data_IF_266673649965
#
_entry.id   IF_266673649965
#
_cell.length_a   1.000
_cell.length_b   1.000
_cell.length_c   1.000
_cell.angle_alpha   90.00
_cell.angle_beta   90.00
_cell.angle_gamma   90.00
#
_symmetry.space_group_name_H-M   'P 1'
#
loop_
_entity.id
_entity.type
_entity.pdbx_description
1 polymer ?
#
# COMPACT_ATOMS: atom_id res chain seq x y z
N UNK A 1 -8.70 19.42 -20.56
CA UNK A 1 -7.32 19.24 -21.27
C UNK A 1 -6.61 18.24 -20.50
N UNK A 2 -6.93 18.06 -19.08
CA UNK A 2 -6.38 17.20 -18.11
C UNK A 2 -6.51 15.65 -18.51
N UNK A 3 -7.67 15.65 -19.41
CA UNK A 3 -8.71 14.39 -19.79
C UNK A 3 -7.52 13.67 -20.44
N UNK A 4 -7.09 14.41 -21.50
CA UNK A 4 -6.20 14.10 -22.87
C UNK A 4 -4.91 13.80 -22.79
N UNK A 5 -4.43 14.14 -21.19
CA UNK A 5 -3.02 13.25 -20.59
C UNK A 5 -3.21 11.90 -20.13
N UNK A 6 -4.28 12.23 -19.20
CA UNK A 6 -4.41 10.41 -18.54
C UNK A 6 -4.57 9.49 -20.07
N UNK A 7 -5.56 9.79 -20.68
CA UNK A 7 -5.63 9.04 -21.93
C UNK A 7 -4.10 8.88 -23.00
N UNK A 8 -3.19 9.43 -23.00
CA UNK A 8 -1.90 9.08 -23.25
C UNK A 8 -1.02 8.02 -22.69
N UNK A 9 -1.42 7.81 -21.48
CA UNK A 9 -0.58 6.44 -20.70
C UNK A 9 -0.85 5.67 -21.31
N UNK A 10 0.64 5.26 -22.04
CA UNK A 10 1.25 4.39 -22.80
C UNK A 10 2.53 3.76 -22.15
N UNK A 11 2.22 2.62 -21.27
CA UNK A 11 3.36 1.68 -20.98
C UNK A 11 4.62 0.79 -21.48
N UNK A 12 5.07 1.15 -22.12
CA UNK A 12 6.44 0.45 -22.72
C UNK A 12 7.41 0.04 -21.77
N UNK A 13 7.98 -0.66 -22.48
CA UNK A 13 9.71 -1.41 -21.77
C UNK A 13 10.37 -0.56 -21.09
N UNK A 14 10.45 1.11 -21.71
CA UNK A 14 11.35 1.94 -21.22
C UNK A 14 10.39 3.21 -20.23
N UNK A 15 9.33 2.57 -20.19
CA UNK A 15 8.84 4.10 -18.91
C UNK A 15 8.91 4.80 -17.90
N UNK A 16 9.56 3.26 -17.31
CA UNK A 16 10.15 3.43 -15.68
C UNK A 16 11.75 3.51 -15.44
N UNK A 17 12.12 3.81 -16.79
CA UNK A 17 13.90 3.84 -16.88
C UNK A 17 14.75 4.90 -16.59
N UNK A 18 14.05 6.12 -15.89
CA UNK A 18 14.31 7.56 -15.56
C UNK A 18 14.28 7.19 -13.96
N UNK A 19 15.29 6.67 -13.37
CA UNK A 19 15.47 5.90 -11.74
C UNK A 19 16.47 7.36 -11.55
N UNK A 20 15.83 8.15 -10.24
CA UNK A 20 16.34 8.97 -9.81
C UNK A 20 17.21 9.19 -8.34
N UNK A 21 16.85 7.56 -8.47
CA UNK A 21 17.98 7.67 -6.86
C UNK A 21 19.27 6.72 -7.45
N UNK A 22 20.30 6.67 -6.55
CA UNK A 22 21.28 6.20 -6.37
C UNK A 22 21.44 4.33 -6.72
N UNK A 23 20.38 3.69 -5.75
CA UNK A 23 20.27 2.01 -6.48
C UNK A 23 19.12 2.41 -7.59
N UNK A 24 19.83 1.47 -8.60
CA UNK A 24 19.21 1.68 -10.03
C UNK A 24 19.10 0.31 -10.44
N UNK A 25 18.95 -0.76 -9.22
CA UNK A 25 18.19 -1.80 -9.19
C UNK A 25 16.76 -2.22 -9.39
N UNK A 26 16.33 -2.12 -10.59
CA UNK A 26 14.94 -2.16 -11.08
C UNK A 26 14.70 -3.55 -11.72
N UNK A 27 13.85 -4.32 -11.17
CA UNK A 27 13.46 -5.88 -11.83
C UNK A 27 12.44 -5.73 -12.38
N UNK A 28 12.25 -6.39 -13.63
CA UNK A 28 11.03 -6.83 -14.30
C UNK A 28 10.09 -7.02 -13.54
N UNK A 29 9.66 -7.56 -12.15
CA UNK A 29 8.96 -8.00 -10.87
C UNK A 29 8.49 -6.83 -11.09
N UNK A 30 9.10 -5.33 -10.38
CA UNK A 30 8.60 -4.62 -9.49
C UNK A 30 8.19 -3.37 -11.06
N UNK A 31 8.53 -3.40 -12.06
CA UNK A 31 8.21 -2.72 -13.31
C UNK A 31 6.65 -2.90 -13.71
N UNK A 32 6.76 -4.69 -13.55
CA UNK A 32 5.01 -4.54 -13.77
C UNK A 32 4.42 -4.67 -12.51
N UNK A 33 4.72 -4.52 -11.29
CA UNK A 33 3.88 -3.91 -10.35
C UNK A 33 3.94 -2.24 -10.07
N UNK A 34 4.67 -1.22 -10.39
CA UNK A 34 4.61 -0.36 -11.20
C UNK A 34 3.64 0.02 -12.01
N UNK A 35 4.00 -0.71 -13.44
CA UNK A 35 2.80 -0.78 -14.19
C UNK A 35 1.00 -1.11 -14.03
N UNK A 36 0.84 -1.56 -12.44
CA UNK A 36 -0.50 -2.42 -12.32
C UNK A 36 -0.59 -0.64 -11.32
N UNK A 37 0.45 -0.37 -10.36
CA UNK A 37 -0.12 0.49 -9.98
C UNK A 37 -0.28 2.16 -10.53
N UNK A 38 0.39 2.31 -11.76
CA UNK A 38 -0.07 3.32 -12.71
C UNK A 38 -1.55 3.38 -13.40
N UNK A 39 -1.52 1.97 -14.09
CA UNK A 39 -3.00 1.43 -14.04
C UNK A 39 -3.79 1.85 -13.72
N UNK A 40 -3.87 1.35 -12.08
CA UNK A 40 -4.75 1.48 -10.98
C UNK A 40 -5.13 3.13 -10.82
N UNK A 41 -3.84 3.56 -11.15
CA UNK A 41 -4.15 5.29 -10.57
C UNK A 41 -4.65 6.08 -11.81
N UNK A 42 -4.80 5.57 -12.72
CA UNK A 42 -5.07 6.36 -13.98
C UNK A 42 -6.88 6.21 -13.31
N UNK A 43 -7.21 5.27 -13.42
CA UNK A 43 -9.04 5.47 -13.21
C UNK A 43 -9.23 5.44 -11.48
N UNK A 44 -8.36 6.06 -10.91
CA UNK A 44 -9.01 6.54 -9.51
C UNK A 44 -8.77 8.07 -9.19
N UNK A 45 -9.92 8.30 -8.27
CA UNK A 45 -10.02 9.34 -7.82
C UNK A 45 -9.02 9.78 -7.30
N UNK A 46 -8.01 11.41 -7.52
CA UNK A 46 -6.90 12.01 -7.05
C UNK A 46 -7.16 12.61 -5.36
N UNK A 47 -6.63 12.84 -4.55
CA UNK A 47 -5.38 12.55 -4.44
C UNK A 47 -5.44 11.04 -4.22
N UNK A 48 -4.36 9.84 -5.28
CA UNK A 48 -4.41 8.73 -5.08
C UNK A 48 -3.12 8.41 -4.68
N UNK A 49 -3.03 6.84 -4.48
CA UNK A 49 -1.71 6.46 -4.38
C UNK A 49 -2.09 4.47 -4.39
N UNK A 50 -0.94 4.04 -5.10
CA UNK A 50 -1.37 2.68 -4.63
C UNK A 50 0.22 1.58 -4.77
N UNK A 51 -0.12 0.40 -3.60
CA UNK A 51 0.68 -0.27 -3.49
C UNK A 51 0.44 -1.47 -4.02
N UNK A 52 1.29 -2.29 -4.56
CA UNK A 52 1.55 -3.52 -5.49
C UNK A 52 2.29 -4.69 -5.02
N UNK A 53 2.07 -5.79 -4.96
CA UNK A 53 2.99 -6.70 -4.38
C UNK A 53 2.60 -7.84 -4.98
N UNK A 54 3.48 -8.42 -5.97
CA UNK A 54 3.59 -9.26 -7.29
C UNK A 54 2.30 -9.72 -7.83
N UNK A 55 2.14 -8.53 -8.55
CA UNK A 55 1.15 -8.83 -9.46
C UNK A 55 -0.35 -8.10 -8.77
N UNK A 56 -0.09 -7.47 -7.74
CA UNK A 56 -1.62 -7.00 -7.05
C UNK A 56 -1.56 -5.91 -6.53
N UNK A 57 -2.73 -5.06 -6.72
CA UNK A 57 -2.58 -3.84 -5.98
C UNK A 57 -3.63 -4.81 -4.39
N UNK A 58 -2.42 -4.07 -3.81
CA UNK A 58 -2.79 -4.85 -1.94
C UNK A 58 -2.85 -3.83 -1.21
N UNK A 59 -3.20 -2.25 -1.46
CA UNK A 59 -3.49 -1.02 -0.68
C UNK A 59 -3.75 0.32 -1.62
N UNK A 60 -5.10 0.90 -1.77
CA UNK A 60 -5.09 1.63 -2.46
C UNK A 60 -5.95 2.80 -1.25
N UNK A 61 -5.37 4.22 -1.56
CA UNK A 61 -5.31 5.25 -1.11
C UNK A 61 -6.13 6.41 -1.90
N UNK A 62 -7.34 7.22 -2.42
CA UNK A 62 -7.87 7.63 -3.00
C UNK A 62 -8.90 8.79 -2.67
N UNK A 63 -8.97 9.31 -3.10
CA UNK A 63 -10.29 10.90 -2.96
C UNK A 63 -9.58 11.41 -1.75
N UNK A 64 -8.39 11.39 -1.64
CA UNK A 64 -7.76 12.10 0.04
C UNK A 64 -7.83 13.43 -0.30
N UNK A 65 -7.65 14.39 0.82
CA UNK A 65 -7.31 15.42 0.84
C UNK A 65 -5.88 16.22 0.76
N UNK A 66 -5.34 15.17 1.13
CA UNK A 66 -3.83 15.36 1.01
C UNK A 66 -3.34 14.36 0.94
N UNK A 67 -1.67 13.83 -0.04
CA UNK A 67 -0.91 12.76 -0.08
C UNK A 67 -0.34 12.54 0.91
N UNK A 68 0.00 12.70 1.83
CA UNK A 68 0.17 11.82 2.85
C UNK A 68 -1.05 11.20 3.76
N UNK A 69 -2.52 11.21 3.74
CA UNK A 69 -3.32 10.64 4.02
C UNK A 69 -3.82 9.72 3.17
N UNK A 70 -3.46 9.82 1.62
CA UNK A 70 -3.59 8.87 1.00
C UNK A 70 -2.14 7.44 1.10
N UNK A 71 -1.44 8.12 1.10
CA UNK A 71 -0.37 6.96 1.79
C UNK A 71 -0.30 6.30 2.94
N UNK A 72 -1.26 6.94 3.88
CA UNK A 72 -1.50 6.47 5.24
C UNK A 72 -2.52 5.31 5.29
N UNK A 73 -3.49 5.77 4.42
CA UNK A 73 -4.77 4.64 4.03
C UNK A 73 -4.06 3.82 3.07
N UNK A 74 -3.55 3.78 1.99
CA UNK A 74 -3.13 3.11 0.95
C UNK A 74 -1.89 2.21 2.05
N UNK A 75 -1.15 2.29 2.96
CA UNK A 75 -0.36 1.85 3.34
C UNK A 75 -1.17 0.81 4.42
N UNK A 76 -2.04 1.44 5.29
CA UNK A 76 -2.46 1.06 6.40
C UNK A 76 -3.37 -0.99 5.88
N UNK A 77 -3.79 -0.52 4.41
CA UNK A 77 -4.64 -1.73 4.11
C UNK A 77 -3.61 -2.79 3.43
N UNK A 78 -2.65 -1.84 2.59
CA UNK A 78 -1.47 -2.76 2.39
C UNK A 78 -0.69 -3.71 3.43
N UNK A 79 -0.69 -3.29 4.82
CA UNK A 79 -0.77 -3.70 6.17
C UNK A 79 -1.32 -4.77 6.72
N UNK A 80 -2.41 -4.27 6.22
CA UNK A 80 -3.71 -5.43 6.59
C UNK A 80 -3.64 -6.15 5.96
N UNK A 81 -3.49 -6.38 4.41
CA UNK A 81 -3.55 -7.31 3.50
C UNK A 81 -2.42 -8.17 3.37
N UNK A 82 -1.24 -7.89 4.53
CA UNK A 82 -0.30 -9.09 4.94
C UNK A 82 -0.74 -9.53 6.51
N UNK A 83 -1.07 -8.65 7.01
CA UNK A 83 -1.61 -9.60 8.33
C UNK A 83 -2.83 -10.57 8.25
N UNK A 84 -3.15 -10.31 7.12
CA UNK A 84 -4.81 -11.41 7.20
C UNK A 84 -4.10 -12.93 6.51
N UNK A 85 -2.69 -12.89 5.91
CA UNK A 85 -1.80 -13.92 6.27
C UNK A 85 -0.99 -14.76 7.08
N UNK A 86 -0.81 -13.91 8.30
CA UNK A 86 -0.75 -14.30 9.68
C UNK A 86 -1.28 -15.70 9.52
N UNK A 87 -0.55 -16.76 10.75
CA UNK A 87 -1.09 -17.71 11.23
C UNK A 87 -1.94 -17.63 12.22
N UNK A 88 -2.53 -16.22 13.00
CA UNK A 88 -2.69 -15.63 14.43
C UNK A 88 -4.02 -15.25 13.26
N UNK A 89 -3.96 -14.94 12.28
CA UNK A 89 -5.99 -14.57 11.53
C UNK A 89 -6.09 -15.82 10.47
N UNK A 90 -4.88 -16.68 10.53
CA UNK A 90 -5.38 -18.13 9.42
C UNK A 90 -6.07 -19.05 10.44
N UNK A 91 -5.83 -18.83 11.54
CA UNK A 91 -5.84 -20.16 12.49
C UNK A 91 -6.99 -19.41 13.41
N UNK A 92 -7.93 -18.92 13.17
CA UNK A 92 -9.13 -18.21 13.82
C UNK A 92 -10.05 -19.39 13.77
N UNK A 93 -10.59 -19.39 15.29
CA UNK A 93 -11.32 -20.40 15.10
C UNK A 93 -12.91 -20.10 15.11
N UNK A 94 -13.39 -20.01 13.66
CA UNK A 94 -14.57 -19.22 13.30
C UNK A 94 -15.40 -20.44 13.24
N UNK A 95 -16.99 -20.07 13.88
CA UNK A 95 -18.06 -20.92 14.21
C UNK A 95 -18.10 -21.47 12.79
N UNK A 96 -18.56 -23.05 12.63
CA UNK A 96 -19.61 -23.43 11.01
C UNK A 96 -20.20 -22.29 10.97
N UNK A 97 -20.65 -22.25 9.30
CA UNK A 97 -22.07 -21.51 8.87
C UNK A 97 -21.81 -20.40 9.06
N UNK A 98 -20.86 -19.25 9.40
CA UNK A 98 -20.85 -18.01 9.15
C UNK A 98 -20.48 -17.70 7.78
N UNK A 99 -21.04 -16.35 6.77
CA UNK A 99 -20.89 -16.41 5.90
C UNK A 99 -19.54 -15.63 5.33
N UNK A 100 -18.96 -15.23 4.26
CA UNK A 100 -17.94 -14.91 4.04
C UNK A 100 -17.79 -13.48 4.48
N UNK A 101 -18.54 -12.56 4.17
CA UNK A 101 -18.95 -11.56 4.46
C UNK A 101 -18.38 -11.10 6.13
N UNK A 102 -18.91 -12.10 6.99
CA UNK A 102 -19.31 -11.56 8.40
C UNK A 102 -17.76 -12.02 8.94
N UNK A 103 -17.51 -13.37 8.05
CA UNK A 103 -15.30 -13.30 8.86
C UNK A 103 -14.64 -12.62 8.10
N UNK A 104 -15.28 -11.92 7.20
CA UNK A 104 -14.10 -10.83 6.62
C UNK A 104 -13.99 -9.65 7.43
N UNK A 105 -15.64 -9.00 8.08
CA UNK A 105 -15.53 -8.18 8.75
C UNK A 105 -15.05 -8.54 10.40
N UNK A 106 -15.06 -9.29 10.85
CA UNK A 106 -14.59 -10.16 11.86
C UNK A 106 -12.89 -9.81 11.77
N UNK A 107 -12.45 -10.28 10.37
CA UNK A 107 -11.15 -10.13 10.43
C UNK A 107 -10.45 -9.12 10.46
N UNK A 108 -10.98 -7.55 10.05
CA UNK A 108 -10.70 -6.42 9.69
C UNK A 108 -10.95 -6.20 10.92
N UNK A 109 -11.39 -5.91 11.90
CA UNK A 109 -11.74 -5.68 13.25
C UNK A 109 -10.96 -6.34 14.03
N UNK A 110 -10.58 -7.29 13.77
CA UNK A 110 -9.41 -8.48 15.25
C UNK A 110 -8.12 -7.90 14.27
N UNK A 111 -7.80 -7.49 13.51
CA UNK A 111 -6.66 -6.82 13.03
C UNK A 111 -6.29 -5.85 13.97
N UNK A 112 -7.37 -4.91 13.00
CA UNK A 112 -7.76 -3.13 13.94
C UNK A 112 -7.42 -3.03 15.15
N UNK A 113 -7.75 -1.70 15.43
CA UNK A 113 -7.98 -1.21 16.51
C UNK A 113 -9.05 -1.18 17.38
N UNK A 114 -10.40 -1.73 16.55
CA UNK A 114 -11.66 -1.85 17.47
C UNK A 114 -11.91 -3.48 17.68
N UNK A 115 -10.93 -4.26 17.86
CA UNK A 115 -10.65 -5.54 18.23
C UNK A 115 -11.68 -6.50 19.33
N UNK A 116 -12.05 -4.97 20.07
CA UNK A 116 -12.94 -5.59 21.28
C UNK A 116 -13.86 -5.83 20.48
N UNK A 117 -14.45 -4.98 19.77
CA UNK A 117 -15.67 -5.35 19.35
C UNK A 117 -16.06 -6.52 18.46
N UNK A 118 -14.87 -7.60 18.40
CA UNK A 118 -15.11 -8.77 17.72
C UNK A 118 -14.34 -9.97 18.65
N UNK A 119 -13.15 -9.66 19.50
CA UNK A 119 -12.92 -10.47 20.89
C UNK A 119 -13.18 -9.95 22.64
N UNK A 120 -14.00 -8.82 22.72
CA UNK A 120 -14.50 -9.06 23.29
C UNK A 120 -15.51 -9.60 24.43
N UNK A 121 -15.98 -9.47 25.92
CA UNK A 121 -16.91 -10.31 26.38
C UNK A 121 -18.08 -10.01 25.98
N UNK A 122 -18.74 -11.19 25.61
CA UNK A 122 -20.17 -11.51 25.08
C UNK A 122 -20.10 -10.93 23.41
N UNK A 123 -18.76 -10.58 23.02
CA UNK A 123 -18.74 -10.39 21.36
C UNK A 123 -18.52 -11.59 20.77
N UNK A 124 -17.09 -12.02 21.30
CA UNK A 124 -16.33 -13.21 20.58
C UNK A 124 -17.36 -14.37 20.65
N UNK A 125 -18.59 -14.48 21.15
CA UNK A 125 -19.00 -15.99 20.87
C UNK A 125 -20.49 -15.50 19.59
N UNK A 126 -20.04 -14.68 19.06
CA UNK A 126 -21.26 -14.44 17.85
C UNK A 126 -20.31 -15.39 16.68
N UNK A 127 -19.20 -15.08 16.79
CA UNK A 127 -18.12 -15.48 15.70
C UNK A 127 -17.40 -16.29 16.00
N UNK A 128 -16.66 -17.16 17.04
CA UNK A 128 -16.16 -17.98 17.49
C UNK A 128 -16.23 -19.28 18.25
N UNK A 129 -15.82 -20.26 18.37
CA UNK A 129 -15.87 -21.31 18.73
C UNK A 129 -14.76 -21.22 20.13
N UNK A 130 -14.50 -20.67 20.53
CA UNK A 130 -13.54 -20.21 21.47
C UNK A 130 -12.88 -18.68 21.41
N UNK A 131 -12.78 -17.78 22.70
CA UNK A 131 -12.47 -16.88 22.48
C UNK A 131 -10.56 -16.67 22.09
N UNK A 132 -10.18 -16.13 21.15
CA UNK A 132 -9.72 -15.86 20.15
C UNK A 132 -8.55 -15.06 20.81
N UNK A 133 -7.02 -14.83 21.14
CA UNK A 133 -6.42 -14.44 21.51
C UNK A 133 -6.22 -13.19 20.89
N UNK A 134 -5.98 -11.65 22.05
CA UNK A 134 -5.01 -10.40 20.89
C UNK A 134 -4.05 -10.77 20.16
N UNK A 135 -4.37 -9.81 18.98
CA UNK A 135 -2.95 -9.76 18.22
C UNK A 135 -2.60 -8.84 18.52
N UNK A 136 -1.44 -8.87 19.26
CA UNK A 136 -0.78 -8.00 20.05
C UNK A 136 0.33 -7.25 18.73
N UNK A 137 0.55 -5.91 19.26
CA UNK A 137 1.13 -4.92 18.27
C UNK A 137 2.65 -5.39 18.21
N UNK A 138 3.15 -5.74 18.77
CA UNK A 138 4.45 -6.53 18.74
C UNK A 138 4.80 -7.50 17.72
N UNK A 139 3.62 -8.20 18.11
CA UNK A 139 3.45 -9.33 16.84
C UNK A 139 3.06 -9.57 15.54
N UNK A 140 2.53 -8.17 15.27
CA UNK A 140 2.32 -7.59 13.97
C UNK A 140 2.72 -6.87 13.21
N UNK A 141 4.25 -6.19 14.04
CA UNK A 141 5.38 -5.33 13.51
C UNK A 141 6.47 -6.10 13.09
N UNK A 142 6.51 -7.73 13.91
CA UNK A 142 7.50 -8.44 14.19
C UNK A 142 7.13 -9.01 12.58
N UNK A 143 5.69 -9.64 12.02
CA UNK A 143 5.21 -10.13 10.62
C UNK A 143 5.32 -9.46 9.72
N UNK A 144 5.04 -8.22 9.97
CA UNK A 144 5.41 -7.00 9.10
C UNK A 144 6.97 -6.71 8.54
N UNK A 145 7.86 -6.84 9.64
CA UNK A 145 8.98 -6.83 9.40
C UNK A 145 9.85 -7.84 8.49
N UNK A 146 8.85 -9.31 8.43
CA UNK A 146 9.66 -10.29 8.06
C UNK A 146 8.84 -10.22 6.43
N UNK A 147 7.24 -10.06 6.09
CA UNK A 147 7.00 -10.64 5.10
C UNK A 147 6.78 -8.95 3.72
N UNK A 148 6.51 -7.59 4.80
CA UNK A 148 6.61 -6.16 4.26
C UNK A 148 7.65 -6.01 4.01
N UNK A 149 8.40 -6.67 2.19
CA UNK A 149 9.16 -6.69 1.53
C UNK A 149 8.80 -6.40 -0.01
N UNK A 150 10.13 -5.63 -0.51
CA UNK A 150 9.64 -5.50 -2.01
C UNK A 150 8.48 -5.13 -2.82
N UNK A 151 7.92 -4.09 -1.77
CA UNK A 151 6.27 -3.65 -2.00
C UNK A 151 6.83 -2.19 -3.20
N UNK A 152 5.88 -2.40 -4.21
CA UNK A 152 5.90 -1.25 -5.15
C UNK A 152 4.77 -0.19 -4.61
N UNK A 153 5.38 1.24 -4.68
CA UNK A 153 4.51 2.55 -4.71
C UNK A 153 3.92 3.17 -5.72
N UNK A 154 2.74 3.18 -6.03
CA UNK A 154 2.66 4.39 -7.47
C UNK A 154 2.05 5.28 -7.09
N UNK A 155 2.45 6.85 -7.58
CA UNK A 155 1.59 7.66 -7.18
C UNK A 155 1.22 8.75 -8.43
N UNK A 156 -0.15 9.00 -8.46
CA UNK A 156 -0.81 9.91 -9.49
C UNK A 156 0.23 11.65 -9.50
N UNK A 157 0.24 11.62 -8.58
CA UNK A 157 1.10 13.05 -8.53
C UNK A 157 2.53 13.03 -7.81
N UNK A 158 3.20 14.03 -7.65
CA UNK A 158 4.63 13.94 -6.91
C UNK A 158 3.92 14.08 -5.77
N UNK A 159 5.57 13.42 -4.90
CA UNK A 159 5.61 13.48 -3.38
C UNK A 159 5.38 15.34 -3.00
N UNK A 160 4.90 15.38 -2.43
CA UNK A 160 5.44 17.11 -1.70
C UNK A 160 6.45 17.31 -0.61
N UNK A 161 6.64 15.97 0.11
CA UNK A 161 7.41 16.18 1.59
C UNK A 161 7.49 14.74 1.54
N UNK A 162 8.98 14.14 2.07
CA UNK A 162 9.68 13.53 2.40
C UNK A 162 8.51 12.17 3.35
N UNK A 163 7.96 12.59 4.21
CA UNK A 163 7.01 12.33 4.85
C UNK A 163 6.20 10.96 4.32
N UNK A 164 6.09 10.78 2.96
CA UNK A 164 5.19 10.23 2.36
C UNK A 164 6.47 8.65 2.37
N UNK A 165 7.69 9.35 1.85
CA UNK A 165 8.43 7.82 1.09
C UNK A 165 8.80 7.12 2.61
N UNK A 166 8.77 7.77 4.04
CA UNK A 166 8.69 7.35 5.06
C UNK A 166 7.76 6.39 5.55
N UNK A 167 6.41 7.19 5.70
CA UNK A 167 5.04 5.98 5.72
C UNK A 167 5.32 4.84 4.59
N UNK A 168 5.83 5.12 3.37
CA UNK A 168 5.86 4.04 2.60
C UNK A 168 7.00 3.10 2.73
N UNK A 169 8.40 3.38 3.41
CA UNK A 169 9.39 2.66 3.35
C UNK A 169 8.63 1.79 5.27
N UNK A 170 8.11 1.97 5.80
CA UNK A 170 7.08 1.46 7.18
C UNK A 170 6.17 0.38 6.60
N UNK A 171 5.89 0.17 5.22
CA UNK A 171 5.01 -0.76 4.71
C UNK A 171 5.57 -1.47 4.38
N UNK A 172 7.57 -1.87 3.96
CA UNK A 172 8.12 -2.20 2.96
C UNK A 172 8.22 -2.48 1.69
N UNK A 173 7.98 -0.49 1.14
CA UNK A 173 8.21 -0.27 -0.52
C UNK A 173 9.55 -0.08 -0.45
N UNK A 174 10.04 -0.85 -1.36
CA UNK A 174 11.49 -0.25 -2.24
C UNK A 174 11.23 0.25 -3.46
N UNK A 175 10.46 0.11 -4.15
CA UNK A 175 10.06 0.52 -5.33
C UNK A 175 8.77 1.45 -5.78
N UNK A 176 9.30 2.77 -5.98
CA UNK A 176 8.57 4.03 -6.35
C UNK A 176 8.38 4.21 -7.84
N UNK A 177 7.08 4.68 -8.54
CA UNK A 177 6.74 5.36 -9.55
C UNK A 177 5.93 6.72 -9.32
N UNK A 178 6.39 7.84 -9.63
CA UNK A 178 6.22 8.84 -9.41
C UNK A 178 6.31 9.91 -10.54
N UNK A 179 5.73 11.11 -10.69
CA UNK A 179 5.92 11.88 -12.19
C UNK A 179 6.74 12.63 -11.70
N UNK A 180 7.38 13.04 -10.57
CA UNK A 180 8.25 14.30 -10.36
C UNK A 180 7.80 15.64 -10.55
N UNK A 181 8.46 16.58 -10.52
CA UNK A 181 8.30 18.12 -10.81
C UNK A 181 7.94 18.46 -9.24
N UNK A 182 7.93 18.53 -8.16
CA UNK A 182 7.92 19.15 -6.97
C UNK A 182 9.27 19.74 -6.64
N UNK A 183 9.49 21.07 -6.28
CA UNK A 183 10.42 21.29 -5.46
C UNK A 183 11.09 21.13 -4.85
N UNK A 184 10.75 20.27 -4.40
CA UNK A 184 11.23 19.04 -2.94
C UNK A 184 11.57 17.93 -3.39
N UNK A 185 11.94 17.50 -4.94
CA UNK A 185 12.01 16.62 -5.28
C UNK A 185 13.69 15.47 -5.03
N UNK A 186 14.23 16.32 -4.62
CA UNK A 186 15.37 15.75 -3.93
C UNK A 186 15.46 15.63 -2.49
N UNK A 187 14.46 16.37 -1.75
CA UNK A 187 14.12 15.47 -0.16
C UNK A 187 13.65 14.51 -0.23
N UNK A 188 12.89 14.39 -1.29
CA UNK A 188 12.32 13.00 -1.59
C UNK A 188 13.14 11.24 -2.18
N UNK A 189 14.27 12.26 -3.08
CA UNK A 189 15.35 11.49 -3.30
C UNK A 189 16.66 10.85 -2.33
N UNK A 190 16.86 12.05 -1.77
CA UNK A 190 17.61 11.63 -0.22
C UNK A 190 17.04 11.16 0.60
N UNK A 191 15.47 10.85 1.26
CA UNK A 191 14.62 9.62 1.34
C UNK A 191 14.74 8.12 1.32
N UNK A 192 15.09 8.33 0.04
CA UNK A 192 15.07 6.49 -1.21
C UNK A 192 16.13 6.32 -0.64
N UNK A 193 17.18 7.41 -0.85
CA UNK A 193 18.52 7.25 -1.01
C UNK A 193 19.23 6.60 0.71
N UNK A 194 18.36 7.11 1.75
CA UNK A 194 19.07 6.62 2.87
C UNK A 194 18.20 5.09 2.85
N UNK A 195 17.16 4.41 2.73
CA UNK A 195 16.46 3.47 2.88
C UNK A 195 17.16 2.50 1.93
N UNK A 196 18.02 2.89 0.57
CA UNK A 196 18.02 1.98 -0.48
C UNK A 196 17.14 1.62 -1.15
N UNK A 197 16.24 2.38 -1.45
CA UNK A 197 14.96 2.31 -2.48
C UNK A 197 15.12 3.33 -4.00
N UNK A 198 14.00 2.38 -4.62
CA UNK A 198 14.76 2.83 -6.15
C UNK A 198 13.57 3.87 -6.54
N UNK A 199 13.43 4.69 -6.76
CA UNK A 199 12.59 5.87 -7.67
C UNK A 199 12.52 6.02 -8.96
N UNK A 200 11.52 5.66 -9.20
CA UNK A 200 11.25 6.57 -11.51
C UNK A 200 10.52 7.66 -11.28
N UNK A 201 10.68 8.46 -12.30
CA UNK A 201 10.19 9.55 -12.11
C UNK A 201 9.26 8.61 -14.40
N UNK A 202 8.02 8.92 -13.82
CA UNK A 202 7.40 8.66 -14.91
C UNK A 202 6.93 10.13 -15.72
N UNK A 203 7.33 11.46 -15.48
CA UNK A 203 7.23 12.52 -16.06
C UNK A 203 5.54 12.49 -16.69
N UNK A 204 4.70 11.54 -16.33
CA UNK A 204 3.18 11.41 -16.57
C UNK A 204 2.32 11.75 -14.95
N UNK A 205 1.51 12.93 -15.35
CA UNK A 205 0.44 13.21 -13.91
C UNK A 205 -0.97 12.68 -14.04
N UNK A 206 -1.01 11.49 -13.74
CA UNK A 206 -2.25 11.20 -13.56
C UNK A 206 -4.00 11.97 -13.00
N UNK A 207 -3.14 13.23 -12.03
CA UNK A 207 -3.78 13.73 -11.02
C UNK A 207 -5.22 14.62 -11.84
N UNK A 208 -6.69 14.25 -11.29
CA UNK A 208 -7.77 14.64 -11.68
C UNK A 208 -8.81 13.97 -10.21
N UNK A 209 -9.49 15.31 -10.69
CA UNK A 209 -10.48 15.18 -9.57
C UNK A 209 -12.44 14.74 -10.24
#
# INVERSE_FOLDING_TARGET
>A
SEMCIRDRLNIDKDFFNNIVTENKELPDSAKIDMAIAMITLKYTQSNSVCFVKGGQAIGIGAGQQSRIHCTRLAGSKADNWLLRQSPQVLNLPFKEGLKRAERDNAIDNYIGEDYLDVIGDGCWEKYFTEKPPVFEKAEKEKWLKEYAKDVTLGSDAFFPFDDNIERAYRSGVKYIAQPGGSIRDQDCIDACNRHGMVMSFTGIRLFHH
#
